data_IF_795098411995
#
_entry.id   IF_795098411995
#
_cell.length_a   1.000
_cell.length_b   1.000
_cell.length_c   1.000
_cell.angle_alpha   90.00
_cell.angle_beta   90.00
_cell.angle_gamma   90.00
#
_symmetry.space_group_name_H-M   'P 1'
#
loop_
_entity.id
_entity.type
_entity.pdbx_description
1 polymer ?
#
# COMPACT_ATOMS: atom_id res chain seq x y z
N UNK A 1 -7.44 -50.26 -2.72
CA UNK A 1 -7.52 -50.57 -0.68
C UNK A 1 -7.25 -49.57 0.10
N UNK A 2 -8.48 -48.79 0.70
CA UNK A 2 -8.25 -47.93 1.00
C UNK A 2 -7.32 -47.91 2.61
N UNK A 3 -6.38 -47.21 2.53
CA UNK A 3 -5.44 -46.84 3.85
C UNK A 3 -6.01 -46.81 4.57
N UNK A 4 -6.57 -47.37 6.34
CA UNK A 4 -6.73 -46.67 7.07
C UNK A 4 -5.76 -46.20 8.40
N UNK A 5 -5.32 -44.39 7.76
CA UNK A 5 -4.38 -44.01 8.62
C UNK A 5 -4.25 -44.48 10.00
N UNK A 6 -3.24 -44.56 10.39
CA UNK A 6 -3.42 -44.87 12.00
C UNK A 6 -3.57 -44.30 12.81
N UNK A 7 -4.44 -44.37 13.81
CA UNK A 7 -5.41 -43.75 14.87
C UNK A 7 -4.40 -42.55 15.71
N UNK A 8 -3.00 -42.93 15.79
CA UNK A 8 -1.96 -42.21 16.39
C UNK A 8 -1.55 -41.19 15.39
N UNK A 9 -1.62 -41.43 13.72
CA UNK A 9 -1.10 -40.20 12.49
C UNK A 9 -2.11 -38.69 12.39
N UNK A 10 -3.32 -38.91 12.59
CA UNK A 10 -4.62 -37.77 13.07
C UNK A 10 -4.06 -36.88 13.82
N UNK A 11 -3.94 -36.96 15.41
CA UNK A 11 -3.39 -36.27 15.96
C UNK A 11 -2.52 -35.40 15.84
N UNK A 12 -1.74 -36.49 15.39
CA UNK A 12 -0.12 -35.59 15.22
C UNK A 12 -0.17 -34.65 13.96
N UNK A 13 -0.87 -35.05 12.76
CA UNK A 13 -1.25 -33.86 11.76
C UNK A 13 -1.76 -33.01 12.21
N UNK A 14 -2.51 -33.50 12.87
CA UNK A 14 -3.85 -31.82 13.27
C UNK A 14 -3.16 -30.98 13.68
N UNK A 15 -1.77 -31.47 14.79
CA UNK A 15 -1.28 -30.51 15.88
C UNK A 15 -0.50 -30.13 15.01
N UNK A 16 0.33 -30.57 14.13
CA UNK A 16 1.14 -29.81 13.52
C UNK A 16 0.53 -28.66 12.14
N UNK A 17 -0.50 -28.95 11.66
CA UNK A 17 -0.93 -28.07 10.78
C UNK A 17 -1.64 -26.92 11.76
N UNK A 18 -1.50 -27.26 12.95
CA UNK A 18 -2.26 -26.03 13.72
C UNK A 18 -1.10 -25.35 14.56
N UNK A 19 -0.32 -25.89 14.49
CA UNK A 19 1.41 -25.28 14.80
C UNK A 19 1.81 -24.36 13.73
N UNK A 20 1.89 -25.13 12.44
CA UNK A 20 1.99 -24.01 10.95
C UNK A 20 1.54 -22.74 11.01
N UNK A 21 -0.16 -23.36 11.16
CA UNK A 21 -1.35 -21.88 11.08
C UNK A 21 -0.77 -20.86 12.19
N UNK A 22 -0.41 -21.33 13.66
CA UNK A 22 -0.07 -20.50 14.56
C UNK A 22 1.43 -19.43 14.01
N UNK A 23 2.63 -20.43 13.67
CA UNK A 23 3.66 -19.86 12.80
C UNK A 23 3.03 -18.75 11.52
N UNK A 24 2.36 -19.13 10.89
CA UNK A 24 2.02 -17.69 9.65
C UNK A 24 1.29 -16.79 10.74
N UNK A 25 0.33 -16.98 11.02
CA UNK A 25 -0.23 -15.95 11.89
C UNK A 25 0.44 -15.27 12.78
N UNK A 26 1.49 -15.37 13.10
CA UNK A 26 2.75 -15.01 14.02
C UNK A 26 3.45 -13.51 13.09
N UNK A 27 4.09 -14.44 12.07
CA UNK A 27 4.22 -14.04 10.90
C UNK A 27 3.78 -12.95 9.88
N UNK A 28 2.33 -13.00 9.66
CA UNK A 28 2.24 -12.36 8.98
C UNK A 28 1.66 -10.99 9.80
N UNK A 29 1.45 -11.49 11.33
CA UNK A 29 1.07 -10.17 12.08
C UNK A 29 2.32 -9.14 12.22
N UNK A 30 3.99 -9.94 12.42
CA UNK A 30 5.07 -9.06 12.55
C UNK A 30 5.10 -8.33 11.25
N UNK A 31 4.76 -9.08 10.39
CA UNK A 31 5.21 -8.41 8.82
C UNK A 31 4.81 -7.30 8.79
N UNK A 32 3.38 -6.51 9.00
CA UNK A 32 2.43 -6.18 8.89
C UNK A 32 2.55 -4.49 10.35
N UNK A 33 3.40 -5.21 11.10
CA UNK A 33 3.04 -4.53 12.29
C UNK A 33 4.86 -3.58 12.46
N UNK A 34 5.81 -4.21 11.61
CA UNK A 34 6.89 -3.78 11.59
C UNK A 34 7.27 -2.53 10.67
N UNK A 35 7.66 -1.33 10.63
CA UNK A 35 7.96 -0.75 9.50
C UNK A 35 9.60 -0.78 9.19
N UNK A 36 9.87 -1.56 8.30
CA UNK A 36 11.54 -1.34 7.47
C UNK A 36 11.98 -0.23 7.44
N UNK A 37 11.02 0.97 6.55
CA UNK A 37 11.22 2.10 6.62
C UNK A 37 10.15 3.13 6.11
N UNK A 38 10.26 4.05 6.73
CA UNK A 38 9.25 5.01 7.01
C UNK A 38 9.88 6.52 5.67
N UNK A 39 8.88 6.95 4.78
CA UNK A 39 9.11 7.83 4.10
C UNK A 39 8.46 8.76 3.72
N UNK A 40 8.27 9.91 2.65
CA UNK A 40 7.30 10.38 2.19
C UNK A 40 7.49 11.07 0.82
N UNK A 41 6.67 10.72 -0.20
CA UNK A 41 6.92 10.49 -1.72
C UNK A 41 5.68 11.82 -1.74
N UNK A 42 6.37 12.77 -2.78
CA UNK A 42 4.65 13.91 -3.34
C UNK A 42 5.00 13.64 -4.81
N UNK A 43 3.85 13.82 -5.50
CA UNK A 43 3.37 13.64 -6.82
C UNK A 43 2.17 13.71 -6.99
N UNK A 44 1.41 13.57 -8.66
CA UNK A 44 0.26 13.74 -8.95
C UNK A 44 -0.68 11.77 -8.78
N UNK A 45 -1.45 11.95 -8.38
CA UNK A 45 -2.42 11.02 -7.74
C UNK A 45 -3.14 10.75 -8.72
N UNK A 46 -2.76 9.50 -10.17
CA UNK A 46 -2.95 9.32 -11.37
C UNK A 46 -3.96 7.93 -11.70
N UNK A 47 -3.79 7.32 -10.62
CA UNK A 47 -4.17 5.76 -10.14
C UNK A 47 -5.17 5.21 -8.93
N UNK A 48 -6.20 4.92 -8.70
CA UNK A 48 -6.37 4.64 -7.43
C UNK A 48 -7.62 3.73 -7.40
N UNK A 49 -7.60 2.26 -6.97
CA UNK A 49 -8.13 0.95 -7.44
C UNK A 49 -8.36 0.29 -6.73
N UNK A 50 -9.67 -0.43 -6.43
CA UNK A 50 -9.64 -1.63 -5.42
C UNK A 50 -9.49 -3.16 -6.62
N UNK A 51 -8.40 -3.34 -6.23
CA UNK A 51 -8.07 -4.69 -7.04
C UNK A 51 -7.74 -6.03 -6.01
N UNK A 52 -8.00 -7.21 -6.81
CA UNK A 52 -8.09 -8.41 -6.36
C UNK A 52 -8.81 -9.25 -6.57
N UNK A 53 -8.21 -10.34 -6.18
CA UNK A 53 -9.84 -11.50 -7.04
C UNK A 53 -10.30 -12.09 -5.37
N UNK A 54 -9.79 -12.59 -4.58
CA UNK A 54 -10.31 -12.99 -3.11
C UNK A 54 -10.40 -12.08 -2.15
N UNK A 55 -9.69 -11.04 -1.82
CA UNK A 55 -9.47 -10.42 -1.33
C UNK A 55 -8.91 -8.92 -1.54
N UNK A 56 -9.73 -7.90 -1.51
CA UNK A 56 -9.71 -6.75 -2.52
C UNK A 56 -8.97 -5.80 -1.59
N UNK A 57 -8.23 -4.91 -2.09
CA UNK A 57 -7.18 -4.06 -1.05
C UNK A 57 -7.42 -3.01 -2.02
N UNK A 58 -6.94 -1.83 -1.70
CA UNK A 58 -6.79 -0.71 -2.29
C UNK A 58 -5.37 -0.43 -2.65
N UNK A 59 -5.19 0.07 -4.08
CA UNK A 59 -3.58 -0.05 -4.88
C UNK A 59 -4.22 1.91 -5.54
N UNK A 60 -3.40 2.11 -4.97
CA UNK A 60 -2.80 3.79 -5.78
C UNK A 60 -1.52 3.54 -6.47
N UNK A 61 -1.27 4.57 -7.18
CA UNK A 61 0.09 4.96 -8.27
C UNK A 61 0.23 6.58 -7.78
N UNK A 62 1.03 7.01 -7.67
CA UNK A 62 1.50 8.06 -7.81
C UNK A 62 2.76 8.69 -8.79
N UNK A 63 2.41 9.84 -9.84
CA UNK A 63 3.77 10.19 -10.62
C UNK A 63 4.73 10.91 -10.08
N UNK A 64 5.85 10.75 -9.68
CA UNK A 64 6.61 11.54 -9.20
C UNK A 64 7.73 12.52 -10.30
N UNK A 65 7.54 13.98 -10.43
CA UNK A 65 7.55 14.53 -11.18
C UNK A 65 9.45 14.59 -11.14
N UNK A 66 9.98 14.28 -11.57
CA UNK A 66 11.66 14.22 -11.43
C UNK A 66 12.33 15.87 -11.96
N UNK A 67 11.79 15.87 -13.46
CA UNK A 67 12.32 16.23 -14.56
C UNK A 67 11.23 17.09 -15.34
N UNK A 68 11.33 18.10 -16.08
CA UNK A 68 10.35 18.20 -17.34
C UNK A 68 11.01 17.60 -18.58
N UNK A 69 10.36 16.88 -19.04
CA UNK A 69 10.28 16.07 -20.37
C UNK A 69 10.89 14.68 -20.54
N UNK A 70 11.60 14.12 -18.66
CA UNK A 70 11.64 12.71 -18.13
C UNK A 70 10.48 12.13 -18.52
N UNK A 71 10.39 11.06 -18.26
CA UNK A 71 9.41 10.07 -18.41
C UNK A 71 9.15 9.97 -16.60
N UNK A 72 8.07 10.82 -16.19
CA UNK A 72 7.82 10.39 -14.36
C UNK A 72 7.56 9.25 -14.10
N UNK A 73 8.28 8.97 -13.05
CA UNK A 73 8.72 7.60 -11.84
C UNK A 73 7.49 7.35 -11.38
N UNK A 74 7.09 6.20 -11.49
CA UNK A 74 5.56 5.42 -10.98
C UNK A 74 5.98 5.13 -9.57
N UNK A 75 5.21 5.53 -8.40
CA UNK A 75 5.11 4.58 -7.10
C UNK A 75 3.90 4.21 -6.99
N UNK A 76 4.04 2.98 -6.80
CA UNK A 76 2.71 2.34 -6.24
C UNK A 76 2.57 2.10 -4.82
N UNK A 77 1.53 2.33 -4.12
CA UNK A 77 1.20 2.30 -2.76
C UNK A 77 0.26 1.27 -2.34
N UNK A 78 0.06 0.92 -1.09
CA UNK A 78 -1.51 -0.03 -0.98
C UNK A 78 -2.13 0.86 -0.34
N UNK A 79 -3.38 1.10 0.48
CA UNK A 79 -3.98 2.00 1.52
C UNK A 79 -5.19 1.06 1.95
N UNK A 80 -4.76 1.11 3.57
CA UNK A 80 -5.45 0.01 4.22
C UNK A 80 -6.92 0.77 5.01
N UNK A 81 -6.84 1.70 5.45
CA UNK A 81 -7.70 2.94 6.07
C UNK A 81 -8.87 3.33 5.27
N UNK A 82 -9.83 2.97 5.98
CA UNK A 82 -11.14 3.49 5.17
C UNK A 82 -11.45 4.82 4.40
N UNK A 83 -10.54 5.72 5.73
CA UNK A 83 -10.62 7.38 5.74
C UNK A 83 -9.83 7.82 4.87
N UNK A 84 -8.53 7.18 4.46
CA UNK A 84 -7.65 7.53 3.58
C UNK A 84 -7.97 7.21 2.24
N UNK A 85 -8.66 6.17 1.49
CA UNK A 85 -9.48 5.78 1.14
C UNK A 85 -10.33 6.80 0.24
N UNK A 86 -11.13 7.21 1.40
CA UNK A 86 -11.80 8.72 0.75
C UNK A 86 -11.24 9.66 0.29
N UNK A 87 -10.43 10.12 1.19
CA UNK A 87 -9.25 11.42 0.94
C UNK A 87 -9.01 11.52 -0.22
N UNK A 88 -8.04 10.06 -0.79
CA UNK A 88 -7.81 9.86 -1.85
C UNK A 88 -7.95 9.81 -3.63
N UNK A 89 -9.30 9.33 -2.86
CA UNK A 89 -10.41 9.05 -3.83
C UNK A 89 -10.88 10.26 -4.21
N UNK A 90 -11.37 11.39 -3.39
CA UNK A 90 -11.55 12.50 -3.28
C UNK A 90 -10.83 13.46 -4.62
N UNK A 91 -8.85 12.79 -3.89
CA UNK A 91 -7.84 14.14 -4.43
C UNK A 91 -7.90 13.30 -6.01
N UNK A 92 -8.19 12.87 -6.48
CA UNK A 92 -8.13 11.82 -8.06
C UNK A 92 -7.64 13.09 -8.93
N UNK A 93 -6.22 12.74 -9.69
CA UNK A 93 -5.81 13.66 -10.40
C UNK A 93 -4.74 14.80 -10.06
N UNK A 94 -4.70 15.03 -8.28
CA UNK A 94 -4.43 16.37 -7.78
C UNK A 94 -2.64 15.92 -7.35
N UNK A 95 -2.33 16.67 -7.25
CA UNK A 95 -1.12 16.47 -6.49
C UNK A 95 -0.58 16.34 -4.64
N UNK A 96 -0.59 15.31 -4.37
CA UNK A 96 -0.56 14.84 -3.43
C UNK A 96 1.01 14.56 -2.82
N UNK A 97 1.02 14.68 -1.12
CA UNK A 97 1.97 14.40 -0.55
C UNK A 97 1.47 13.14 0.31
N UNK A 98 2.06 11.82 0.29
CA UNK A 98 1.29 10.93 1.00
C UNK A 98 3.20 10.48 1.78
N UNK A 99 2.73 9.76 3.20
CA UNK A 99 4.13 9.18 3.90
C UNK A 99 3.27 7.90 3.64
N UNK A 100 3.74 7.08 3.81
CA UNK A 100 3.94 5.53 3.92
C UNK A 100 4.88 4.91 4.97
N UNK A 101 5.00 3.73 5.17
CA UNK A 101 5.61 2.75 5.76
C UNK A 101 6.31 1.40 5.04
N UNK A 102 7.41 1.19 4.62
CA UNK A 102 7.83 0.08 3.68
C UNK A 102 7.66 -1.28 4.82
N UNK A 103 6.40 -2.10 4.82
CA UNK A 103 6.57 -3.65 5.38
C UNK A 103 7.09 -4.59 4.24
N UNK A 104 8.28 -5.19 4.96
CA UNK A 104 8.77 -5.96 4.02
C UNK A 104 8.23 -7.71 4.42
N UNK A 105 8.49 -8.46 3.71
CA UNK A 105 7.95 -10.28 3.78
C UNK A 105 6.35 -10.36 3.99
N UNK A 106 5.53 -8.95 3.80
CA UNK A 106 4.11 -9.47 3.65
C UNK A 106 3.65 -10.60 2.45
N UNK A 107 3.60 -11.92 3.41
CA UNK A 107 3.55 -13.19 2.49
C UNK A 107 2.38 -12.97 1.66
N UNK A 108 1.08 -12.27 1.98
CA UNK A 108 0.21 -12.56 0.42
C UNK A 108 -0.21 -11.44 -0.09
N UNK A 109 -0.79 -11.57 -1.29
CA UNK A 109 -1.24 -10.51 -1.77
C UNK A 109 -2.62 -9.76 -1.11
N UNK A 110 -3.33 -10.47 -0.17
CA UNK A 110 -4.41 -10.93 0.38
C UNK A 110 -4.24 -9.29 1.41
N UNK A 111 -3.21 -8.68 1.47
CA UNK A 111 -2.80 -7.95 2.73
C UNK A 111 -2.24 -6.24 1.96
N UNK A 112 -1.69 -6.88 0.88
CA UNK A 112 -1.49 -5.94 0.06
C UNK A 112 -0.43 -6.04 -1.54
N UNK A 113 -0.97 -5.34 -2.31
CA UNK A 113 0.05 -5.80 -3.55
C UNK A 113 1.37 -5.08 -3.57
N UNK A 114 2.17 -4.05 -2.88
CA UNK A 114 3.22 -3.36 -2.68
C UNK A 114 3.19 -3.32 -0.98
N UNK A 115 4.52 -3.03 -0.63
CA UNK A 115 4.99 -3.08 0.74
C UNK A 115 5.41 -1.86 1.30
N UNK A 116 4.48 -0.72 0.47
CA UNK A 116 4.44 0.67 0.99
C UNK A 116 2.99 0.88 1.01
N UNK A 117 2.92 0.78 2.43
CA UNK A 117 1.44 1.00 3.06
C UNK A 117 0.99 2.57 3.38
N UNK A 118 0.39 3.02 2.73
CA UNK A 118 0.05 4.73 3.24
C UNK A 118 -0.70 4.96 4.54
N UNK A 119 0.23 5.61 5.49
CA UNK A 119 -0.25 6.16 7.01
C UNK A 119 -0.54 7.31 6.64
N UNK A 120 -0.71 8.93 5.63
CA UNK A 120 -1.13 9.72 5.50
C UNK A 120 -0.86 10.01 4.47
N UNK A 121 -1.90 11.54 4.14
CA UNK A 121 -2.01 12.19 2.68
C UNK A 121 -2.38 13.12 3.21
N UNK A 122 -1.77 14.21 2.36
CA UNK A 122 -1.67 15.72 2.96
C UNK A 122 -1.74 16.04 1.08
N UNK A 123 -3.20 16.93 0.73
CA UNK A 123 -2.80 18.04 -0.50
C UNK A 123 -2.04 18.68 -0.98
N UNK A 124 -1.01 18.88 -1.56
CA UNK A 124 -0.11 19.95 -2.25
C UNK A 124 -0.89 21.01 -2.89
N UNK A 125 -0.65 21.99 -2.94
CA UNK A 125 -0.52 23.12 -3.57
C UNK A 125 -1.08 22.86 -4.87
N UNK A 126 -2.28 22.87 -5.71
CA UNK A 126 -2.82 22.38 -7.09
C UNK A 126 -1.96 22.94 -7.92
N UNK A 127 -1.24 23.75 -7.73
CA UNK A 127 0.06 23.67 -9.08
C UNK A 127 1.28 24.35 -8.78
N UNK A 128 2.32 24.03 -9.25
CA UNK A 128 3.69 25.61 -8.77
C UNK A 128 2.77 26.19 -10.06
N UNK A 129 2.77 27.84 -9.17
CA UNK A 129 2.30 29.15 -9.13
C UNK A 129 2.64 29.20 -10.91
N UNK A 130 1.35 28.83 -11.54
CA UNK A 130 1.54 29.00 -13.09
C UNK A 130 2.25 30.63 -13.18
N UNK A 131 3.38 31.20 -13.78
CA UNK A 131 3.74 32.11 -13.76
C UNK A 131 2.94 33.29 -14.03
N UNK A 132 1.22 32.93 -14.29
CA UNK A 132 0.44 33.81 -14.80
C UNK A 132 -0.13 34.12 -13.46
N UNK A 133 -0.50 33.45 -12.21
CA UNK A 133 -1.32 33.73 -10.76
C UNK A 133 0.40 34.01 -9.88
N UNK A 134 1.24 34.38 -9.98
CA UNK A 134 2.03 35.84 -9.52
C UNK A 134 1.65 36.89 -9.50
N UNK A 135 1.14 37.25 -8.20
CA UNK A 135 0.71 38.29 -8.07
C UNK A 135 1.60 39.42 -8.59
N UNK A 136 1.23 40.31 -9.31
CA UNK A 136 1.52 41.34 -10.35
C UNK A 136 2.30 42.27 -9.38
N UNK A 137 3.84 42.11 -9.30
CA UNK A 137 3.92 43.24 -7.99
C UNK A 137 3.67 44.55 -8.65
N UNK A 138 2.87 44.98 -8.01
CA UNK A 138 2.52 46.54 -7.77
C UNK A 138 3.50 47.49 -7.46
N UNK A 139 4.15 47.93 -8.52
CA UNK A 139 5.10 48.95 -8.66
C UNK A 139 6.15 49.13 -8.34
#
# INVERSE_FOLDING_TARGET
>A
MPTALPRRVLPILLTVIAALVVVLGLYTWFTLSWSYSEGTRAGYLQKFSKKGWLCKTWEGEILLSSMPGAIPERFAFTVREENLVQKLQSTMGQRVEISYEQHRGVPTSCFGETEYFVTSVNTGPENPVAPSDAPATAQ
#
